data_IF_270971826164
#
_entry.id   IF_270971826164
#
_cell.length_a   1.000
_cell.length_b   1.000
_cell.length_c   1.000
_cell.angle_alpha   90.00
_cell.angle_beta   90.00
_cell.angle_gamma   90.00
#
_symmetry.space_group_name_H-M   'P 1'
#
loop_
_entity.id
_entity.type
_entity.pdbx_description
1 polymer ?
#
# COMPACT_ATOMS: atom_id res chain seq x y z
N UNK A 1 45.29 -9.12 -3.40
CA UNK A 1 44.75 -8.59 -4.27
C UNK A 1 44.19 -7.30 -4.34
N UNK A 2 44.21 -6.09 -4.42
CA UNK A 2 43.99 -4.91 -3.32
C UNK A 2 42.79 -4.22 -4.54
N UNK A 3 42.06 -3.91 -3.71
CA UNK A 3 41.03 -2.83 -4.41
C UNK A 3 41.35 -1.68 -4.26
N UNK A 4 41.41 -0.59 -5.41
CA UNK A 4 41.62 0.94 -5.21
C UNK A 4 40.14 1.66 -5.16
N UNK A 5 39.93 2.27 -4.54
CA UNK A 5 39.01 3.14 -4.12
C UNK A 5 39.45 4.88 -4.82
N UNK A 6 38.37 5.15 -5.70
CA UNK A 6 38.71 6.39 -6.44
C UNK A 6 37.82 6.96 -5.89
N UNK A 7 38.10 8.26 -5.24
CA UNK A 7 37.57 9.76 -4.38
C UNK A 7 37.62 10.37 -5.82
N UNK A 8 36.21 11.09 -6.09
CA UNK A 8 35.92 12.04 -6.63
C UNK A 8 35.37 13.21 -5.76
N UNK A 9 36.37 14.12 -5.78
CA UNK A 9 35.99 15.47 -5.10
C UNK A 9 35.32 16.33 -6.30
N UNK A 10 34.66 16.94 -5.56
CA UNK A 10 33.55 18.24 -6.35
C UNK A 10 33.63 19.59 -5.65
N UNK A 11 34.82 20.09 -6.20
CA UNK A 11 34.26 21.84 -5.89
C UNK A 11 33.34 22.39 -6.08
N UNK A 12 33.39 23.38 -4.58
CA UNK A 12 32.55 24.43 -4.73
C UNK A 12 32.58 25.68 -5.27
N UNK A 13 31.69 25.88 -6.39
CA UNK A 13 32.33 26.98 -6.89
C UNK A 13 31.01 28.63 -6.43
N UNK A 14 31.23 29.26 -5.52
CA UNK A 14 30.75 30.36 -5.00
C UNK A 14 30.94 31.49 -6.11
N UNK A 15 29.42 32.59 -6.15
CA UNK A 15 29.53 33.84 -7.27
C UNK A 15 28.56 34.26 -6.52
N UNK A 16 28.84 35.71 -5.79
CA UNK A 16 27.85 36.53 -5.46
C UNK A 16 27.29 37.76 -6.27
N UNK A 17 26.04 38.11 -5.07
CA UNK A 17 25.63 39.22 -5.15
C UNK A 17 25.05 39.97 -6.41
N UNK A 18 24.39 40.63 -6.70
CA UNK A 18 23.63 41.70 -7.42
C UNK A 18 22.53 42.35 -7.17
N UNK A 19 22.37 43.38 -6.29
CA UNK A 19 21.22 43.48 -5.82
C UNK A 19 20.79 45.22 -6.55
N UNK A 20 19.96 45.56 -7.31
CA UNK A 20 19.15 46.73 -8.06
C UNK A 20 17.65 46.51 -7.81
N UNK A 21 16.72 46.79 -7.10
CA UNK A 21 16.20 48.57 -7.47
C UNK A 21 14.90 48.48 -8.16
N UNK A 22 13.58 48.73 -7.46
CA UNK A 22 12.16 49.55 -7.81
C UNK A 22 11.39 48.93 -8.98
N UNK A 23 10.34 49.27 -8.62
CA UNK A 23 9.23 49.71 -9.23
C UNK A 23 7.88 48.80 -8.97
N UNK A 24 7.09 49.87 -8.80
CA UNK A 24 5.59 49.47 -7.98
C UNK A 24 4.70 49.34 -9.82
N UNK A 25 3.93 48.51 -9.90
CA UNK A 25 2.28 48.77 -10.48
C UNK A 25 1.22 47.42 -10.28
N UNK A 26 0.39 47.41 -9.87
CA UNK A 26 -0.75 46.26 -9.46
C UNK A 26 -1.22 46.01 -11.12
N UNK A 27 -1.49 44.64 -10.79
CA UNK A 27 -2.53 43.85 -11.84
C UNK A 27 -3.25 42.51 -11.54
N UNK A 28 -4.04 42.37 -10.88
CA UNK A 28 -5.18 41.71 -9.93
C UNK A 28 -5.22 40.59 -11.67
N UNK A 29 -4.76 39.64 -11.61
CA UNK A 29 -5.50 38.17 -12.30
C UNK A 29 -5.84 37.62 -11.09
N UNK A 30 -7.20 37.21 -11.03
CA UNK A 30 -8.13 35.86 -10.28
C UNK A 30 -7.88 35.15 -10.86
N UNK A 31 -7.14 33.93 -9.88
CA UNK A 31 -7.19 33.07 -10.12
C UNK A 31 -8.76 32.16 -9.52
N UNK A 32 -9.46 31.58 -10.90
CA UNK A 32 -10.10 30.84 -10.83
C UNK A 32 -9.73 29.34 -9.67
N UNK A 33 -10.43 29.42 -8.53
CA UNK A 33 -10.13 28.28 -7.68
C UNK A 33 -10.63 26.93 -8.73
N UNK A 34 -10.39 26.21 -8.66
CA UNK A 34 -10.51 24.81 -9.67
C UNK A 34 -11.75 24.20 -8.73
N UNK A 35 -12.85 24.34 -8.66
CA UNK A 35 -14.00 23.89 -8.06
C UNK A 35 -13.87 22.22 -8.29
N UNK A 36 -12.97 21.87 -7.48
CA UNK A 36 -13.01 19.94 -7.20
C UNK A 36 -14.47 19.29 -6.53
N UNK A 37 -14.93 18.81 -8.32
CA UNK A 37 -16.29 17.94 -8.34
C UNK A 37 -16.02 16.78 -6.93
N UNK A 38 -16.66 16.71 -6.12
CA UNK A 38 -16.79 15.49 -5.12
C UNK A 38 -17.46 14.60 -6.01
N UNK A 39 -16.63 13.45 -6.44
CA UNK A 39 -16.96 12.22 -6.78
C UNK A 39 -17.97 11.52 -5.70
N UNK A 40 -18.92 10.95 -5.82
CA UNK A 40 -19.40 10.30 -5.32
C UNK A 40 -19.26 8.67 -5.30
N UNK A 41 -19.21 8.06 -4.15
CA UNK A 41 -18.55 6.69 -4.58
C UNK A 41 -20.07 5.36 -5.99
N UNK A 42 -20.77 6.05 -6.02
CA UNK A 42 -21.81 5.45 -7.29
C UNK A 42 -21.22 6.01 -8.72
N UNK A 43 -20.38 6.82 -8.64
CA UNK A 43 -19.54 7.04 -9.90
C UNK A 43 -18.37 6.79 -10.49
N UNK A 44 -17.79 5.52 -9.98
CA UNK A 44 -16.71 4.95 -9.97
C UNK A 44 -16.25 3.72 -10.52
N UNK A 45 -17.41 3.61 -11.16
CA UNK A 45 -17.05 2.08 -11.94
C UNK A 45 -17.00 2.54 -13.27
N UNK A 46 -16.13 2.73 -13.90
CA UNK A 46 -15.39 3.32 -15.06
C UNK A 46 -16.72 2.94 -15.91
N UNK A 47 -17.24 4.23 -17.44
CA UNK A 47 -18.13 2.95 -18.37
C UNK A 47 -17.84 2.29 -18.94
N UNK A 48 -18.52 1.63 -19.41
CA UNK A 48 -18.15 0.41 -20.83
C UNK A 48 -18.32 -0.94 -20.19
N UNK A 49 -18.33 -1.78 -20.97
CA UNK A 49 -18.57 -3.83 -20.35
C UNK A 49 -18.11 -3.79 -19.20
N UNK A 50 -18.46 -5.13 -18.21
CA UNK A 50 -17.98 -5.22 -16.98
C UNK A 50 -16.62 -5.80 -17.17
N UNK A 51 -15.73 -5.18 -16.04
CA UNK A 51 -13.96 -5.57 -16.30
C UNK A 51 -13.78 -6.68 -16.23
N UNK A 52 -14.74 -8.15 -15.88
CA UNK A 52 -14.20 -9.04 -16.88
C UNK A 52 -14.29 -9.48 -18.20
N UNK A 53 -14.68 -8.71 -18.87
CA UNK A 53 -15.16 -8.63 -20.64
C UNK A 53 -13.90 -8.05 -21.00
N UNK A 54 -13.70 -7.12 -20.58
CA UNK A 54 -12.24 -6.66 -20.86
C UNK A 54 -11.20 -6.93 -20.91
N UNK A 55 -10.46 -6.76 -22.12
CA UNK A 55 -8.88 -6.76 -22.70
C UNK A 55 -7.91 -5.90 -21.90
N UNK A 56 -7.06 -6.19 -21.45
CA UNK A 56 -5.99 -4.94 -20.72
C UNK A 56 -4.12 -5.46 -21.97
N UNK A 57 -4.17 -4.27 -21.71
CA UNK A 57 -2.69 -3.76 -22.57
C UNK A 57 -1.69 -3.32 -21.84
N UNK A 58 -1.00 -3.14 -21.85
CA UNK A 58 0.12 -1.93 -21.74
C UNK A 58 0.40 -0.82 -22.17
N UNK A 59 -0.42 0.14 -21.39
CA UNK A 59 -0.35 1.20 -22.34
C UNK A 59 0.55 2.17 -21.85
N UNK A 60 1.11 2.29 -20.49
CA UNK A 60 2.57 3.35 -20.35
C UNK A 60 3.66 2.17 -19.31
N UNK A 61 4.69 2.38 -19.74
CA UNK A 61 5.68 1.75 -18.44
C UNK A 61 6.56 3.59 -17.72
N UNK A 62 5.69 3.65 -16.64
CA UNK A 62 6.65 4.68 -16.10
C UNK A 62 8.10 4.30 -14.85
N UNK A 63 9.00 4.99 -15.32
CA UNK A 63 10.52 5.03 -14.90
C UNK A 63 11.25 5.89 -14.41
N UNK A 64 11.73 5.60 -14.05
CA UNK A 64 13.20 6.97 -13.45
C UNK A 64 13.20 6.76 -11.68
N UNK A 65 14.01 7.49 -11.16
CA UNK A 65 14.57 7.02 -10.07
C UNK A 65 12.94 6.71 -8.89
N UNK A 66 12.39 5.98 -9.46
CA UNK A 66 11.76 5.21 -8.37
C UNK A 66 12.12 3.38 -7.73
N UNK A 67 11.11 2.85 -6.73
CA UNK A 67 11.76 1.69 -6.35
C UNK A 67 10.21 0.84 -5.70
N UNK A 68 9.11 1.65 -6.27
CA UNK A 68 7.97 0.99 -6.21
C UNK A 68 7.73 -0.47 -5.24
N UNK A 69 7.18 -0.37 -4.21
CA UNK A 69 6.87 -1.78 -3.38
C UNK A 69 5.33 -2.16 -3.92
N UNK A 70 4.54 -0.70 -3.54
CA UNK A 70 3.28 -1.05 -3.84
C UNK A 70 2.77 0.17 -4.42
N UNK A 71 1.45 0.16 -4.97
CA UNK A 71 0.83 1.56 -5.86
C UNK A 71 -0.95 1.24 -5.18
N UNK A 72 -1.06 2.06 -5.14
CA UNK A 72 -2.74 2.76 -4.49
C UNK A 72 -3.24 3.39 -5.10
N UNK A 73 -4.23 3.34 -6.00
CA UNK A 73 -5.43 4.14 -6.72
C UNK A 73 -6.12 4.79 -5.71
N UNK A 74 -6.38 5.86 -6.34
CA UNK A 74 -7.49 6.67 -5.09
C UNK A 74 -8.92 7.26 -6.31
N UNK A 75 -10.37 7.06 -5.46
CA UNK A 75 -11.23 7.34 -6.30
C UNK A 75 -10.88 8.69 -7.11
N UNK A 76 -10.18 9.24 -6.24
CA UNK A 76 -10.51 10.79 -7.05
C UNK A 76 -8.96 11.46 -8.40
N UNK A 77 -8.50 10.58 -8.44
CA UNK A 77 -7.85 9.98 -9.94
C UNK A 77 -6.14 10.71 -9.78
N UNK A 78 -6.02 10.12 -7.94
CA UNK A 78 -4.63 10.06 -7.92
C UNK A 78 -3.98 8.78 -7.28
N UNK A 79 -2.91 8.33 -8.19
CA UNK A 79 -1.82 7.22 -7.82
C UNK A 79 -0.90 7.08 -6.88
N UNK A 80 -1.07 6.71 -5.16
CA UNK A 80 0.33 6.53 -5.00
C UNK A 80 1.29 5.41 -4.91
N UNK A 81 2.55 5.56 -5.28
CA UNK A 81 3.54 4.60 -5.21
C UNK A 81 4.57 5.00 -3.92
N UNK A 82 4.32 3.40 -2.81
CA UNK A 82 5.46 3.68 -2.14
C UNK A 82 6.96 3.36 -2.60
N UNK A 83 7.54 3.96 -2.81
CA UNK A 83 8.93 3.75 -3.02
C UNK A 83 9.84 3.15 -2.01
N UNK A 84 10.23 1.85 -1.38
CA UNK A 84 10.74 1.36 -0.04
C UNK A 84 12.38 1.59 -0.34
N UNK A 85 12.75 1.36 -1.76
CA UNK A 85 14.36 0.91 -1.57
C UNK A 85 14.69 1.86 -2.06
N UNK A 86 16.42 2.62 -1.66
CA UNK A 86 16.90 3.08 -1.99
C UNK A 86 16.53 5.17 -2.18
N UNK A 87 15.31 5.30 -2.62
CA UNK A 87 15.05 6.71 -2.32
C UNK A 87 14.24 7.22 -1.15
N UNK A 88 13.46 6.04 -0.71
CA UNK A 88 12.30 6.27 0.80
C UNK A 88 11.32 7.43 0.03
N UNK A 89 10.36 7.50 -0.52
CA UNK A 89 9.52 8.33 -0.77
C UNK A 89 7.91 7.88 -1.62
N UNK A 90 7.27 8.70 -1.31
CA UNK A 90 5.93 8.28 -2.27
C UNK A 90 5.65 9.33 -3.00
N UNK A 91 5.51 8.32 -4.42
CA UNK A 91 5.50 9.39 -5.77
C UNK A 91 3.86 9.40 -5.76
N UNK A 92 2.69 10.58 -6.32
CA UNK A 92 1.91 10.51 -6.78
C UNK A 92 2.08 11.33 -7.64
N UNK A 93 1.34 10.12 -8.76
CA UNK A 93 1.06 10.34 -9.94
C UNK A 93 -0.23 10.74 -10.44
N UNK A 94 -1.54 11.38 -11.22
CA UNK A 94 -2.67 11.48 -12.07
C UNK A 94 -3.22 9.98 -12.21
N UNK A 95 -4.26 9.89 -13.03
CA UNK A 95 -4.57 8.45 -13.14
C UNK A 95 -4.16 8.50 -14.93
N UNK A 96 -3.86 9.35 -15.28
CA UNK A 96 -3.11 9.44 -16.79
C UNK A 96 -1.94 8.92 -17.14
N UNK A 97 -1.14 9.02 -15.50
CA UNK A 97 0.56 8.96 -15.51
C UNK A 97 1.17 9.65 -15.31
N UNK A 98 0.71 11.12 -15.35
CA UNK A 98 1.51 12.20 -15.00
C UNK A 98 2.13 11.95 -14.06
N UNK A 99 3.47 12.38 -13.79
CA UNK A 99 4.26 12.38 -11.78
C UNK A 99 3.54 13.96 -11.70
N UNK A 100 2.54 14.22 -10.38
CA UNK A 100 2.03 14.89 -9.70
C UNK A 100 3.38 15.88 -8.32
N UNK A 101 3.44 14.97 -7.59
CA UNK A 101 4.63 15.22 -6.79
C UNK A 101 5.30 13.84 -6.13
N UNK A 102 6.65 14.01 -5.47
CA UNK A 102 7.36 13.26 -4.99
C UNK A 102 7.38 13.96 -3.16
N UNK A 103 6.84 12.86 -2.42
CA UNK A 103 6.19 13.15 -0.96
C UNK A 103 7.77 12.78 -0.23
N UNK A 104 9.19 12.86 0.60
CA UNK A 104 10.26 12.47 1.11
C UNK A 104 9.36 11.48 1.72
N UNK A 105 10.31 10.76 2.74
CA UNK A 105 9.71 9.85 3.53
C UNK A 105 10.47 9.72 4.73
N UNK A 106 10.35 11.60 5.17
CA UNK A 106 11.38 12.09 6.48
C UNK A 106 9.87 13.01 7.19
N UNK A 107 10.42 13.07 8.41
CA UNK A 107 9.62 13.67 9.50
C UNK A 107 10.95 13.93 10.46
N UNK A 108 10.10 15.34 11.12
CA UNK A 108 11.00 15.44 12.58
C UNK A 108 9.76 14.97 13.83
N UNK A 109 10.33 13.57 13.94
CA UNK A 109 9.20 13.38 15.28
C UNK A 109 8.50 14.42 16.22
N UNK A 110 9.48 15.11 16.44
CA UNK A 110 8.97 16.37 17.73
C UNK A 110 7.87 17.31 16.96
N UNK A 111 7.95 17.20 15.59
CA UNK A 111 6.82 18.43 14.97
C UNK A 111 5.34 17.10 15.10
N UNK A 112 5.50 16.48 15.46
CA UNK A 112 3.68 15.38 15.79
C UNK A 112 4.28 14.93 17.02
N UNK A 113 4.92 15.54 18.34
CA UNK A 113 4.48 15.33 19.32
C UNK A 113 4.78 13.51 20.06
N UNK A 114 5.79 13.24 18.69
CA UNK A 114 6.43 12.09 18.84
C UNK A 114 7.42 11.53 19.71
N UNK A 115 8.50 12.54 19.85
CA UNK A 115 9.43 12.77 20.34
C UNK A 115 9.38 14.09 21.62
N UNK A 116 10.28 14.25 22.66
CA UNK A 116 10.63 15.94 23.04
C UNK A 116 11.23 16.60 22.50
N UNK A 117 12.20 16.20 22.01
CA UNK A 117 13.10 16.82 21.15
C UNK A 117 13.15 16.48 19.74
N UNK A 118 14.02 17.87 19.29
CA UNK A 118 13.55 17.19 17.47
C UNK A 118 14.29 16.09 17.10
N UNK A 119 14.05 15.57 16.62
CA UNK A 119 14.49 13.81 15.93
C UNK A 119 14.05 13.82 14.52
N UNK A 120 15.13 13.50 13.59
CA UNK A 120 14.69 13.44 12.29
C UNK A 120 15.15 12.19 11.83
N UNK A 121 13.87 11.50 11.53
CA UNK A 121 13.70 10.49 10.84
C UNK A 121 13.39 9.78 9.76
N UNK A 122 14.02 9.04 9.05
CA UNK A 122 13.39 8.55 7.36
C UNK A 122 12.78 7.02 7.49
N UNK A 123 11.55 7.03 7.00
CA UNK A 123 11.02 5.69 7.10
C UNK A 123 11.56 4.88 5.48
N UNK A 124 10.61 3.75 5.77
CA UNK A 124 11.24 3.26 4.04
C UNK A 124 9.33 2.44 3.89
N UNK A 125 8.93 3.25 3.11
CA UNK A 125 7.20 2.93 2.87
C UNK A 125 6.89 2.20 1.89
N UNK A 126 6.04 1.07 2.66
CA UNK A 126 5.73 -0.23 2.01
C UNK A 126 4.64 -0.27 0.94
N UNK A 127 3.40 0.25 1.90
CA UNK A 127 2.10 -0.48 1.62
C UNK A 127 1.40 1.45 2.22
N UNK A 128 0.05 1.27 1.52
CA UNK A 128 -0.57 2.56 2.09
C UNK A 128 -2.61 2.07 1.40
N UNK A 129 -3.34 2.98 2.81
CA UNK A 129 -4.43 2.88 2.06
C UNK A 129 -5.03 4.53 2.23
N UNK A 130 -5.96 4.34 1.74
CA UNK A 130 -6.93 5.99 1.76
C UNK A 130 -7.83 5.23 2.70
N UNK A 131 -8.22 6.90 3.65
CA UNK A 131 -9.44 6.72 4.37
C UNK A 131 -10.44 7.15 3.09
N UNK A 132 -12.13 6.06 3.46
CA UNK A 132 -12.87 6.01 2.69
C UNK A 132 -13.65 7.32 1.98
N UNK A 133 -13.62 8.57 2.65
CA UNK A 133 -13.85 9.99 2.14
C UNK A 133 -12.43 10.72 1.12
N UNK A 134 -11.23 9.91 0.95
CA UNK A 134 -10.29 9.97 0.31
C UNK A 134 -9.21 11.48 0.94
N UNK A 135 -10.06 11.68 2.16
CA UNK A 135 -8.90 13.32 2.72
C UNK A 135 -7.53 13.00 2.78
N UNK A 136 -7.34 11.65 3.42
CA UNK A 136 -5.96 11.02 4.07
C UNK A 136 -5.49 9.63 3.86
N UNK A 137 -4.21 9.79 3.23
CA UNK A 137 -3.86 8.55 2.83
C UNK A 137 -2.62 8.30 3.86
N UNK A 138 -2.76 6.54 4.27
CA UNK A 138 -2.07 6.36 5.30
C UNK A 138 -0.82 5.74 4.51
N UNK A 139 0.08 5.39 5.68
CA UNK A 139 1.56 4.25 4.86
C UNK A 139 2.22 3.84 5.81
N UNK A 140 2.58 2.90 5.65
CA UNK A 140 3.09 1.91 6.60
C UNK A 140 4.66 2.00 6.36
N UNK A 141 5.73 1.93 7.52
CA UNK A 141 7.18 2.02 7.17
C UNK A 141 7.77 0.97 8.00
N UNK A 142 8.42 0.22 6.78
CA UNK A 142 8.98 -1.29 7.30
C UNK A 142 9.94 -0.87 8.28
N UNK A 143 10.92 0.17 8.28
CA UNK A 143 11.88 -0.06 9.16
C UNK A 143 12.28 1.73 9.39
N UNK A 144 12.61 1.83 10.35
CA UNK A 144 12.68 3.21 10.21
C UNK A 144 14.41 3.70 10.36
N UNK A 145 14.47 4.34 9.91
CA UNK A 145 16.41 4.99 10.34
C UNK A 145 16.53 6.31 10.48
N UNK A 146 17.45 6.47 11.55
CA UNK A 146 17.66 7.59 12.59
C UNK A 146 17.84 7.51 13.60
N UNK A 147 18.37 8.59 14.51
CA UNK A 147 18.82 8.78 16.09
C UNK A 147 17.57 7.91 16.95
N UNK A 148 18.12 6.96 17.85
CA UNK A 148 16.88 6.06 18.35
C UNK A 148 16.43 4.64 17.72
N UNK A 149 16.79 4.60 16.15
CA UNK A 149 16.07 3.76 15.63
C UNK A 149 16.98 2.50 15.89
N UNK A 150 16.35 1.56 15.95
CA UNK A 150 17.31 0.13 15.64
C UNK A 150 17.46 -0.25 14.00
N UNK A 151 18.12 -1.65 14.21
CA UNK A 151 18.85 -1.67 12.93
C UNK A 151 17.22 -2.49 11.73
N UNK A 152 17.56 -2.16 10.88
CA UNK A 152 16.59 -2.77 9.70
C UNK A 152 16.13 -4.25 10.14
N UNK A 153 14.85 -4.06 10.03
CA UNK A 153 14.09 -5.80 10.49
C UNK A 153 14.24 -6.60 9.03
N UNK A 154 14.20 -7.49 9.68
CA UNK A 154 14.76 -9.02 8.81
C UNK A 154 13.62 -9.65 8.23
N UNK A 155 13.10 -10.27 7.07
CA UNK A 155 12.03 -11.03 6.60
C UNK A 155 11.72 -12.55 7.63
N UNK A 156 12.70 -12.91 8.17
CA UNK A 156 12.72 -14.05 9.42
C UNK A 156 13.16 -13.46 10.69
N UNK A 157 11.74 -13.44 11.20
CA UNK A 157 11.92 -12.76 12.43
C UNK A 157 10.79 -13.52 13.27
N UNK A 158 11.17 -13.39 14.71
CA UNK A 158 9.97 -13.63 15.68
C UNK A 158 9.95 -12.31 16.78
N UNK A 159 8.63 -12.14 17.33
CA UNK A 159 8.83 -10.83 18.64
C UNK A 159 9.85 -11.10 19.56
N UNK A 160 10.27 -11.83 19.88
CA UNK A 160 11.95 -12.56 20.69
C UNK A 160 13.06 -12.36 19.79
N UNK A 161 13.26 -12.81 18.96
CA UNK A 161 14.74 -12.69 18.21
C UNK A 161 14.20 -11.39 17.75
N UNK A 162 13.56 -10.34 17.33
CA UNK A 162 13.35 -8.91 17.03
C UNK A 162 13.72 -7.90 18.33
N UNK A 163 13.22 -8.34 19.37
CA UNK A 163 13.32 -7.57 20.77
C UNK A 163 15.18 -7.62 20.74
N UNK A 164 15.45 -9.16 20.75
CA UNK A 164 17.07 -9.80 20.92
C UNK A 164 18.42 -9.20 20.10
N UNK A 165 17.21 -8.83 18.85
CA UNK A 165 18.35 -8.00 17.89
C UNK A 165 18.48 -6.52 17.59
N UNK A 166 17.21 -5.68 18.65
CA UNK A 166 17.38 -4.42 19.23
C UNK A 166 16.28 -3.61 17.94
N UNK A 167 15.46 -4.45 17.53
CA UNK A 167 14.51 -3.98 16.12
C UNK A 167 13.61 -2.72 17.29
N UNK A 168 13.18 -1.82 16.41
CA UNK A 168 12.33 -0.92 17.32
C UNK A 168 11.08 -0.51 16.93
N UNK A 169 10.06 -0.03 17.46
CA UNK A 169 8.86 -0.05 16.61
C UNK A 169 9.09 0.69 15.33
N UNK A 170 7.85 1.10 14.72
CA UNK A 170 7.96 1.60 13.00
C UNK A 170 6.88 2.73 13.39
N UNK A 171 6.46 3.29 12.18
CA UNK A 171 5.31 4.08 11.70
C UNK A 171 4.71 4.37 11.21
N UNK A 172 3.45 4.55 11.34
CA UNK A 172 2.30 4.79 10.13
C UNK A 172 2.59 6.35 9.77
N UNK A 173 2.91 7.08 8.46
CA UNK A 173 2.68 7.80 7.98
C UNK A 173 1.30 8.86 7.60
N UNK A 174 0.70 9.79 8.10
CA UNK A 174 -0.46 10.15 7.39
C UNK A 174 -0.32 11.45 6.50
N UNK A 175 -1.22 10.89 5.04
CA UNK A 175 -0.44 12.27 4.36
C UNK A 175 -2.03 12.65 3.95
N UNK A 176 -1.94 14.28 4.10
CA UNK A 176 -3.42 15.06 3.25
C UNK A 176 -3.11 15.16 2.12
N UNK A 177 -4.34 14.30 1.20
CA UNK A 177 -4.19 14.39 -0.03
C UNK A 177 -4.69 15.65 -0.38
N UNK A 178 -4.96 17.13 -0.31
CA UNK A 178 -5.08 17.91 -0.78
C UNK A 178 -3.49 18.49 -1.02
N UNK A 179 -2.98 18.95 0.15
CA UNK A 179 -1.58 19.31 0.56
C UNK A 179 -1.01 18.28 -0.25
N UNK A 180 -0.69 17.17 -0.10
CA UNK A 180 0.04 15.97 -0.12
C UNK A 180 1.44 15.99 0.61
N UNK A 181 1.36 16.31 1.56
CA UNK A 181 2.36 16.23 2.51
C UNK A 181 1.78 15.58 3.81
N UNK A 182 3.20 14.98 4.27
CA UNK A 182 2.40 14.53 6.16
C UNK A 182 2.09 15.41 6.67
N UNK A 183 1.16 14.76 7.42
CA UNK A 183 0.62 15.66 8.81
C UNK A 183 0.71 15.00 9.90
N UNK A 184 1.05 13.82 9.79
CA UNK A 184 0.90 13.18 11.52
C UNK A 184 1.43 11.44 11.18
N UNK A 185 2.17 11.26 12.57
CA UNK A 185 2.89 9.69 12.68
C UNK A 185 2.58 9.57 13.50
N UNK A 186 2.24 8.12 13.91
CA UNK A 186 1.68 7.21 14.68
C UNK A 186 2.44 6.09 14.90
N UNK A 187 3.48 5.72 15.84
CA UNK A 187 3.77 4.45 16.42
C UNK A 187 2.99 2.87 16.54
N UNK A 188 3.43 2.67 16.11
CA UNK A 188 3.01 0.55 15.34
C UNK A 188 3.97 -0.56 15.90
N UNK A 189 3.63 -1.33 15.88
CA UNK A 189 4.20 -2.52 15.70
C UNK A 189 5.91 -2.73 15.30
N UNK A 190 6.46 -3.85 15.42
CA UNK A 190 8.14 -4.24 14.71
C UNK A 190 7.37 -4.63 13.05
N UNK A 191 7.90 -3.84 12.00
CA UNK A 191 8.52 -4.39 10.61
C UNK A 191 6.97 -3.87 9.96
N UNK A 192 5.83 -3.27 10.21
CA UNK A 192 4.26 -2.86 9.49
C UNK A 192 4.16 -3.33 8.00
N UNK A 193 3.68 -4.51 7.65
CA UNK A 193 3.99 -4.63 6.13
C UNK A 193 2.60 -4.16 5.36
N UNK A 194 1.64 -3.79 6.14
CA UNK A 194 0.36 -3.71 5.38
C UNK A 194 -0.17 -3.15 6.08
N UNK A 195 -1.50 -2.15 5.84
CA UNK A 195 -2.17 -0.88 6.27
C UNK A 195 -3.72 -0.95 5.32
N UNK A 196 -4.77 -1.36 5.91
CA UNK A 196 -6.00 -0.61 5.94
C UNK A 196 -6.91 0.04 6.58
N UNK A 197 -7.87 0.69 5.80
CA UNK A 197 -8.76 1.58 6.80
C UNK A 197 -10.07 1.09 7.19
N UNK A 198 -10.44 1.37 7.95
CA UNK A 198 -12.23 0.88 7.86
C UNK A 198 -13.35 1.39 6.98
N UNK A 199 -13.95 1.08 6.61
CA UNK A 199 -15.45 1.43 5.46
C UNK A 199 -16.16 3.13 6.08
N UNK A 200 -16.13 2.58 7.69
CA UNK A 200 -16.93 3.92 8.32
C UNK A 200 -15.84 4.95 8.81
N UNK A 201 -14.30 4.49 8.13
CA UNK A 201 -13.40 5.95 8.09
C UNK A 201 -12.78 5.79 9.99
N UNK A 202 -13.23 4.73 10.83
CA UNK A 202 -12.88 4.75 12.32
C UNK A 202 -11.25 4.89 12.50
N UNK A 203 -10.61 3.73 12.12
CA UNK A 203 -9.88 3.14 12.32
C UNK A 203 -9.00 2.59 10.85
N UNK A 204 -7.63 3.17 11.27
CA UNK A 204 -6.92 2.41 10.57
C UNK A 204 -5.96 1.44 11.08
N UNK A 205 -5.40 0.22 10.58
CA UNK A 205 -5.00 -0.94 10.84
C UNK A 205 -3.61 -1.05 10.07
N UNK A 206 -2.94 -1.75 10.33
CA UNK A 206 -1.53 -2.39 10.47
C UNK A 206 -0.86 -3.73 10.92
N UNK A 207 -0.72 -4.43 10.38
CA UNK A 207 -0.36 -5.86 10.06
C UNK A 207 0.97 -5.61 10.76
N UNK A 208 1.65 -6.05 11.55
CA UNK A 208 3.19 -5.82 11.86
C UNK A 208 3.62 -7.42 12.22
N UNK A 209 5.06 -7.54 11.02
CA UNK A 209 5.34 -8.72 10.72
C UNK A 209 6.64 -9.37 11.43
N UNK A 210 7.30 -9.03 12.63
CA UNK A 210 7.88 -9.02 13.19
C UNK A 210 7.22 -8.67 14.57
N UNK A 211 6.30 -8.28 15.46
CA UNK A 211 5.67 -8.31 16.28
C UNK A 211 4.59 -9.30 16.38
N UNK A 212 4.23 -9.78 15.13
CA UNK A 212 2.65 -10.85 15.07
C UNK A 212 1.88 -10.73 15.90
N UNK A 213 1.32 -9.28 15.70
CA UNK A 213 0.04 -8.45 15.70
C UNK A 213 -0.74 -7.88 14.74
N UNK A 214 -1.70 -7.06 15.28
CA UNK A 214 -2.40 -5.86 14.53
C UNK A 214 -2.33 -4.76 15.90
N UNK A 215 -2.04 -3.63 15.09
CA UNK A 215 -2.40 -2.27 15.27
C UNK A 215 -3.47 -1.51 14.66
N UNK A 216 -4.26 -1.06 16.20
CA UNK A 216 -5.46 -0.47 15.42
C UNK A 216 -5.39 0.99 16.29
N UNK A 217 -5.44 1.90 15.31
CA UNK A 217 -5.01 2.74 15.18
C UNK A 217 -6.57 4.09 15.12
N UNK A 218 -6.74 4.92 15.76
CA UNK A 218 -8.04 5.84 15.79
C UNK A 218 -8.14 6.96 14.65
N UNK A 219 -8.95 7.34 13.71
CA UNK A 219 -8.62 8.31 12.65
C UNK A 219 -8.99 9.47 13.51
N UNK A 220 -9.82 9.40 14.59
CA UNK A 220 -10.17 10.62 15.09
C UNK A 220 -9.12 11.47 16.51
N UNK A 221 -8.26 10.52 16.95
CA UNK A 221 -7.34 11.01 17.51
C UNK A 221 -6.11 11.27 17.42
N UNK A 222 -5.70 9.97 15.68
CA UNK A 222 -4.36 10.09 15.76
C UNK A 222 -3.62 8.86 16.68
N UNK A 223 -4.68 8.24 17.57
CA UNK A 223 -3.75 7.52 18.46
C UNK A 223 -3.99 5.75 18.20
N UNK A 224 -2.70 4.87 18.74
CA UNK A 224 -2.95 3.79 19.08
C UNK A 224 -3.81 3.29 19.71
N UNK A 225 -5.27 2.82 19.56
CA UNK A 225 -5.91 2.71 20.40
C UNK A 225 -6.22 1.24 21.30
N UNK A 226 -5.24 0.13 20.22
CA UNK A 226 -5.08 -1.10 20.48
C UNK A 226 -4.23 -1.86 19.95
N UNK A 227 -3.22 -2.97 20.49
CA UNK A 227 -2.98 -3.91 19.68
C UNK A 227 -3.24 -5.14 19.81
N UNK A 228 -3.60 -6.26 18.70
CA UNK A 228 -4.30 -7.24 18.81
C UNK A 228 -3.49 -8.33 18.51
N UNK A 229 -2.45 -9.11 19.84
CA UNK A 229 -1.23 -10.09 19.93
C UNK A 229 -2.13 -11.45 19.30
N UNK A 230 -1.26 -11.98 18.86
CA UNK A 230 -0.85 -13.81 18.88
C UNK A 230 -1.69 -13.36 17.07
N UNK A 231 -1.49 -13.15 16.13
CA UNK A 231 -2.15 -13.49 14.78
C UNK A 231 -1.69 -14.80 13.65
N UNK A 232 -0.27 -15.09 14.69
CA UNK A 232 0.42 -15.66 14.14
C UNK A 232 1.45 -15.23 13.28
N UNK A 233 2.32 -16.11 12.56
CA UNK A 233 4.03 -15.97 11.83
C UNK A 233 3.54 -15.26 10.88
N UNK A 234 4.11 -14.04 10.78
CA UNK A 234 4.13 -13.06 9.55
C UNK A 234 2.68 -12.51 8.77
N UNK A 235 1.83 -12.08 10.09
CA UNK A 235 0.73 -11.30 9.44
C UNK A 235 1.05 -9.71 8.24
N UNK A 236 -0.27 -10.22 7.04
CA UNK A 236 0.49 -9.20 6.19
C UNK A 236 -0.92 -7.99 5.58
N UNK A 237 -1.89 -9.01 4.49
CA UNK A 237 -2.59 -8.52 3.80
C UNK A 237 -3.65 -8.52 5.21
N UNK A 238 -4.83 -7.15 4.44
CA UNK A 238 -5.53 -6.73 5.66
C UNK A 238 -6.64 -6.52 4.59
N UNK A 239 -8.00 -6.90 5.00
CA UNK A 239 -9.40 -6.83 4.40
C UNK A 239 -10.22 -6.28 5.39
N UNK A 240 -11.31 -5.14 5.38
CA UNK A 240 -12.19 -4.92 6.73
C UNK A 240 -13.55 -5.42 5.91
N UNK A 241 -14.33 -5.91 6.47
CA UNK A 241 -15.86 -6.54 6.34
C UNK A 241 -16.18 -4.78 5.90
N UNK A 242 -17.54 -4.91 5.08
CA UNK A 242 -18.03 -3.26 4.68
C UNK A 242 -19.15 -2.83 6.13
N UNK A 243 -19.24 -3.91 6.53
CA UNK A 243 -19.80 -3.39 8.12
C UNK A 243 -18.90 -2.67 9.28
N UNK A 244 -17.36 -2.30 8.52
CA UNK A 244 -16.52 -2.31 9.62
C UNK A 244 -16.42 -3.23 10.93
N UNK A 245 -17.04 -4.50 11.14
CA UNK A 245 -16.95 -5.05 12.22
C UNK A 245 -16.02 -6.12 12.14
N UNK A 246 -15.81 -6.72 11.03
CA UNK A 246 -13.80 -7.61 10.82
C UNK A 246 -13.38 -7.42 10.06
N UNK A 247 -11.86 -7.69 11.10
CA UNK A 247 -10.99 -7.36 9.78
C UNK A 247 -10.52 -9.19 9.47
N UNK A 248 -10.23 -9.34 8.16
CA UNK A 248 -9.74 -10.61 7.96
C UNK A 248 -8.04 -10.24 7.41
N UNK A 249 -7.42 -10.93 7.98
CA UNK A 249 -5.47 -10.51 7.91
C UNK A 249 -5.14 -12.24 7.72
N UNK A 250 -4.46 -11.84 6.35
CA UNK A 250 -3.64 -13.13 6.13
C UNK A 250 -2.27 -13.40 7.10
N UNK A 251 -2.18 -14.34 7.09
CA UNK A 251 -0.54 -14.97 8.15
C UNK A 251 -0.08 -15.54 7.35
N UNK A 252 0.90 -14.83 6.66
CA UNK A 252 1.71 -15.95 5.52
C UNK A 252 2.81 -17.03 6.11
N UNK A 253 3.17 -16.58 7.48
CA UNK A 253 3.95 -17.95 7.95
C UNK A 253 3.25 -19.21 8.33
N UNK A 254 2.08 -19.16 8.07
CA UNK A 254 0.71 -20.24 8.31
C UNK A 254 0.49 -20.91 7.01
N UNK A 255 -1.52 -21.71 7.37
CA UNK A 255 -2.18 -21.56 6.20
C UNK A 255 -3.62 -20.75 6.46
N UNK A 256 -3.87 -19.76 7.27
CA UNK A 256 -5.11 -18.97 7.73
C UNK A 256 -5.27 -17.72 7.51
N UNK A 257 -6.45 -17.30 7.47
CA UNK A 257 -6.48 -16.01 7.57
C UNK A 257 -6.97 -15.77 8.97
N UNK A 258 -6.15 -14.85 9.74
CA UNK A 258 -6.91 -15.05 11.35
C UNK A 258 -8.43 -13.44 11.26
N UNK A 259 -9.17 -13.77 11.47
CA UNK A 259 -10.62 -12.98 11.74
C UNK A 259 -10.64 -12.74 13.44
N UNK A 260 -10.32 -11.15 13.28
CA UNK A 260 -10.05 -10.05 13.96
C UNK A 260 -11.74 -9.33 14.29
N UNK A 261 -12.51 -9.59 15.49
CA UNK A 261 -13.81 -8.54 15.68
C UNK A 261 -13.46 -7.34 16.36
N UNK A 262 -13.45 -5.99 15.62
CA UNK A 262 -13.00 -5.00 15.99
C UNK A 262 -13.33 -4.38 16.79
N UNK A 263 -14.71 -4.91 17.34
CA UNK A 263 -15.47 -3.81 18.60
C UNK A 263 -14.73 -4.54 19.88
N UNK A 264 -14.61 -5.86 20.17
CA UNK A 264 -13.92 -6.85 21.20
C UNK A 264 -12.62 -6.31 21.04
N UNK A 265 -11.97 -6.61 19.89
CA UNK A 265 -10.65 -6.29 19.69
C UNK A 265 -9.97 -7.04 19.98
N UNK A 266 -10.07 -8.49 19.65
CA UNK A 266 -10.02 -10.05 19.67
C UNK A 266 -9.72 -10.55 18.37
N UNK A 267 -9.03 -11.84 18.40
CA UNK A 267 -9.09 -12.56 17.23
C UNK A 267 -10.50 -13.79 18.01
N UNK A 268 -11.09 -13.78 16.84
CA UNK A 268 -12.57 -14.78 17.06
C UNK A 268 -12.64 -15.69 16.19
N UNK A 269 -11.79 -16.26 15.32
CA UNK A 269 -11.50 -17.18 14.19
C UNK A 269 -10.24 -17.04 13.38
N UNK A 270 -10.29 -18.24 12.95
CA UNK A 270 -9.61 -18.37 11.41
C UNK A 270 -9.78 -19.49 10.42
N UNK A 271 -9.89 -18.96 9.37
CA UNK A 271 -10.23 -19.73 8.00
C UNK A 271 -8.89 -20.24 7.30
N UNK A 272 -9.14 -21.57 7.17
CA UNK A 272 -7.92 -22.47 6.75
C UNK A 272 -8.24 -22.06 5.19
N UNK A 273 -6.83 -21.99 4.60
CA UNK A 273 -7.03 -21.01 2.80
C UNK A 273 -5.88 -22.12 2.27
N UNK A 274 -4.91 -22.75 2.73
CA UNK A 274 -3.87 -22.98 2.28
C UNK A 274 -2.16 -22.47 2.38
N UNK A 275 -1.33 -22.78 2.24
CA UNK A 275 0.14 -21.68 2.71
C UNK A 275 0.45 -20.88 1.86
N UNK A 276 0.89 -20.08 3.22
CA UNK A 276 1.54 -18.81 2.56
C UNK A 276 0.75 -17.69 1.58
N UNK A 277 -0.86 -17.59 2.47
CA UNK A 277 -1.49 -16.53 2.15
C UNK A 277 -1.43 -15.35 2.60
N UNK A 278 -1.11 -13.91 1.55
CA UNK A 278 -0.24 -13.26 1.32
C UNK A 278 -1.39 -11.91 1.19
N UNK A 279 -2.13 -11.50 0.64
CA UNK A 279 -2.87 -10.47 0.20
C UNK A 279 -4.36 -10.86 0.06
N UNK A 280 -5.38 -10.16 0.63
CA UNK A 280 -6.84 -10.26 0.87
C UNK A 280 -7.50 -9.29 0.08
N UNK A 281 -8.47 -9.32 -0.18
CA UNK A 281 -9.38 -8.80 -1.01
C UNK A 281 -10.86 -9.36 -1.13
N UNK A 282 -11.84 -8.00 -0.99
CA UNK A 282 -13.47 -8.88 -0.59
C UNK A 282 -14.16 -8.26 -2.21
N UNK A 283 -15.01 -9.03 -2.33
CA UNK A 283 -16.11 -8.60 -3.49
C UNK A 283 -16.74 -6.97 -2.84
N UNK A 284 -17.26 -6.61 -3.61
CA UNK A 284 -18.15 -5.53 -3.44
C UNK A 284 -19.15 -5.77 -2.32
N UNK A 285 -19.95 -6.76 -2.44
CA UNK A 285 -20.81 -7.46 -1.26
C UNK A 285 -20.92 -8.06 -0.10
N UNK A 286 -19.07 -8.03 -0.19
CA UNK A 286 -18.46 -8.07 1.03
C UNK A 286 -19.11 -9.62 1.57
N UNK A 287 -19.35 -10.38 0.70
CA UNK A 287 -19.82 -12.41 0.78
C UNK A 287 -18.32 -12.67 -0.02
N UNK A 288 -17.73 -12.70 -0.43
CA UNK A 288 -16.31 -13.78 -1.26
C UNK A 288 -15.48 -13.04 -0.52
N UNK A 289 -14.42 -13.54 0.15
CA UNK A 289 -13.09 -13.01 0.11
C UNK A 289 -12.20 -13.65 -0.92
N UNK A 290 -11.00 -12.93 -1.33
CA UNK A 290 -10.28 -13.53 -2.27
C UNK A 290 -8.72 -13.85 -1.58
N UNK A 291 -7.87 -14.68 -1.62
CA UNK A 291 -6.52 -15.08 -0.98
C UNK A 291 -5.66 -15.19 -2.30
N UNK A 292 -4.48 -14.36 -2.47
CA UNK A 292 -3.39 -15.02 -2.81
C UNK A 292 -2.50 -15.91 -1.80
N UNK A 293 -2.20 -16.97 -2.66
CA UNK A 293 -1.23 -18.03 -1.51
C UNK A 293 -0.27 -17.98 -2.21
N UNK A 294 0.75 -17.20 -1.86
CA UNK A 294 2.29 -17.30 -2.53
C UNK A 294 3.24 -18.58 -2.24
N UNK A 295 3.05 -18.93 -1.64
CA UNK A 295 3.98 -20.54 -1.95
C UNK A 295 3.16 -21.44 -2.78
N UNK A 296 2.32 -21.63 -2.92
CA UNK A 296 1.36 -22.27 -3.96
C UNK A 296 1.25 -21.74 -5.17
N UNK A 297 1.76 -20.29 -5.51
CA UNK A 297 1.06 -19.33 -6.85
C UNK A 297 -0.25 -19.85 -7.41
N UNK A 298 -1.43 -19.86 -6.44
CA UNK A 298 -2.91 -19.95 -6.47
C UNK A 298 -3.59 -18.60 -5.66
N UNK A 299 -4.60 -18.41 -6.46
CA UNK A 299 -5.76 -18.00 -5.48
C UNK A 299 -6.60 -18.47 -5.06
N UNK A 300 -7.60 -18.35 -4.23
CA UNK A 300 -8.54 -18.94 -3.45
C UNK A 300 -9.96 -18.12 -3.16
N UNK A 301 -11.25 -18.02 -3.44
CA UNK A 301 -12.28 -18.07 -3.24
C UNK A 301 -12.46 -18.39 -1.73
N UNK A 302 -12.96 -17.70 -0.74
CA UNK A 302 -13.71 -18.20 0.62
C UNK A 302 -15.61 -17.69 0.65
N UNK A 303 -16.27 -18.28 1.07
CA UNK A 303 -17.75 -18.01 0.76
C UNK A 303 -17.33 -17.95 2.40
N UNK A 304 -17.80 -16.34 3.01
CA UNK A 304 -17.30 -15.93 4.13
C UNK A 304 -18.83 -16.21 5.47
N UNK A 305 -19.70 -16.69 4.64
CA UNK A 305 -21.30 -17.18 5.09
C UNK A 305 -21.22 -18.65 6.05
N UNK A 306 -20.12 -19.14 5.46
CA UNK A 306 -19.64 -20.39 6.19
C UNK A 306 -18.13 -20.53 6.22
N UNK A 307 -17.30 -19.50 6.02
CA UNK A 307 -15.46 -19.44 6.17
C UNK A 307 -15.01 -20.48 5.70
N UNK A 308 -15.54 -21.26 4.62
CA UNK A 308 -15.19 -22.38 3.61
C UNK A 308 -14.26 -21.68 2.68
N UNK A 309 -12.94 -22.49 1.91
CA UNK A 309 -12.49 -22.16 0.31
C UNK A 309 -13.59 -22.83 -0.63
N UNK A 310 -14.45 -22.58 -1.42
CA UNK A 310 -15.32 -22.77 -2.42
C UNK A 310 -14.91 -22.87 -3.68
N UNK A 311 -13.78 -22.63 -3.93
CA UNK A 311 -12.71 -22.44 -5.57
C UNK A 311 -11.39 -21.95 -5.10
N UNK A 312 -10.69 -22.42 -6.04
CA UNK A 312 -8.98 -22.28 -6.10
C UNK A 312 -8.89 -21.82 -8.10
N UNK A 313 -8.18 -21.51 -7.96
CA UNK A 313 -7.39 -21.47 -9.36
C UNK A 313 -5.79 -20.36 -9.02
N UNK A 314 -5.29 -21.80 -10.53
CA UNK A 314 -2.91 -21.15 -10.27
C UNK A 314 -3.23 -20.08 -11.20
N UNK A 315 -2.65 -19.32 -10.72
CA UNK A 315 -1.91 -18.34 -11.55
C UNK A 315 -0.72 -17.98 -12.14
N UNK A 316 0.68 -18.55 -11.25
CA UNK A 316 1.87 -18.52 -11.28
C UNK A 316 2.98 -18.46 -10.12
N UNK A 317 3.72 -18.44 -10.40
CA UNK A 317 4.94 -18.57 -9.22
C UNK A 317 4.98 -17.15 -8.40
N UNK A 318 4.53 -17.44 -7.18
CA UNK A 318 5.19 -16.19 -5.77
C UNK A 318 3.87 -15.34 -6.08
N UNK A 319 2.28 -16.05 -6.13
CA UNK A 319 1.12 -15.06 -6.08
C UNK A 319 1.67 -13.94 -5.08
N UNK A 320 1.41 -12.69 -5.91
CA UNK A 320 1.89 -11.80 -4.10
C UNK A 320 0.58 -10.82 -4.16
N UNK A 321 0.40 -9.76 -4.52
CA UNK A 321 -0.42 -8.71 -4.53
C UNK A 321 -1.74 -8.82 -5.45
N UNK A 322 -3.12 -8.88 -5.10
CA UNK A 322 -3.94 -8.92 -5.99
C UNK A 322 -5.16 -7.44 -5.50
N UNK A 323 -5.82 -6.96 -6.89
CA UNK A 323 -7.07 -6.21 -6.89
C UNK A 323 -8.18 -6.95 -7.34
N UNK A 324 -9.12 -6.50 -6.84
CA UNK A 324 -10.49 -6.34 -7.86
C UNK A 324 -11.02 -5.39 -8.00
N UNK A 325 -11.71 -5.55 -9.31
CA UNK A 325 -12.32 -4.41 -10.02
C UNK A 325 -13.89 -3.93 -9.33
N UNK A 326 -13.45 -2.52 -9.51
CA UNK A 326 -15.05 -1.91 -8.60
C UNK A 326 -16.58 -2.52 -9.30
N UNK A 327 -16.56 -3.08 -9.99
CA UNK A 327 -17.59 -4.05 -10.24
C UNK A 327 -17.86 -5.49 -9.76
N UNK A 328 -16.49 -5.37 -9.08
CA UNK A 328 -16.42 -6.70 -8.37
C UNK A 328 -16.43 -8.42 -9.55
N UNK A 329 -16.21 -7.92 -10.78
CA UNK A 329 -16.04 -8.58 -11.98
C UNK A 329 -14.97 -9.47 -12.27
N UNK A 330 -14.13 -8.79 -12.09
CA UNK A 330 -12.35 -9.41 -12.24
C UNK A 330 -11.34 -8.92 -11.41
N UNK A 331 -10.59 -10.12 -10.83
CA UNK A 331 -9.18 -9.85 -10.16
C UNK A 331 -8.18 -9.89 -10.87
N UNK A 332 -7.14 -9.22 -10.35
CA UNK A 332 -5.48 -9.18 -11.36
C UNK A 332 -4.85 -9.52 -9.87
N UNK A 333 -3.59 -10.62 -10.13
CA UNK A 333 -2.89 -10.53 -9.66
C UNK A 333 -1.60 -11.09 -10.23
N UNK A 334 -0.88 -10.43 -9.33
CA UNK A 334 0.53 -10.42 -9.50
C UNK A 334 1.35 -11.92 -9.09
N UNK A 335 2.43 -12.40 -9.90
CA UNK A 335 2.79 -13.49 -10.01
C UNK A 335 4.61 -13.06 -10.38
N UNK A 336 5.44 -13.22 -9.05
CA UNK A 336 6.91 -12.54 -8.91
C UNK A 336 7.33 -12.82 -9.41
N UNK A 337 7.95 -14.42 -9.08
CA UNK A 337 8.60 -15.00 -10.11
C UNK A 337 7.79 -15.43 -11.74
N UNK A 338 6.98 -15.21 -12.11
CA UNK A 338 6.53 -15.72 -12.97
C UNK A 338 7.12 -14.55 -14.11
N UNK A 339 7.04 -13.33 -13.52
CA UNK A 339 6.69 -11.84 -14.02
C UNK A 339 5.29 -11.83 -15.49
N UNK A 340 4.54 -11.83 -14.47
CA UNK A 340 2.87 -11.65 -14.91
C UNK A 340 2.00 -11.19 -14.06
N UNK A 341 1.06 -10.75 -14.47
CA UNK A 341 -0.65 -10.49 -13.94
C UNK A 341 -0.81 -11.60 -15.18
N UNK A 342 -2.27 -12.26 -13.83
CA UNK A 342 -2.82 -13.05 -14.40
C UNK A 342 -4.65 -11.97 -13.87
N UNK A 343 -5.38 -12.16 -15.37
CA UNK A 343 -6.58 -11.68 -14.80
C UNK A 343 -7.48 -12.90 -14.67
N UNK A 344 -8.66 -12.74 -13.46
CA UNK A 344 -9.28 -13.95 -13.24
C UNK A 344 -10.78 -13.48 -13.37
N UNK A 345 -11.51 -14.22 -13.79
CA UNK A 345 -13.41 -13.81 -13.20
C UNK A 345 -13.38 -14.11 -12.16
N UNK A 346 -13.85 -13.37 -11.16
CA UNK A 346 -13.96 -12.88 -9.84
C UNK A 346 -15.68 -14.09 -9.63
N UNK A 347 -16.50 -14.40 -10.01
CA UNK A 347 -17.13 -15.38 -9.99
C UNK A 347 -16.65 -16.84 -9.98
N UNK A 348 -16.13 -17.37 -10.69
CA UNK A 348 -15.43 -18.93 -11.20
C UNK A 348 -13.66 -19.30 -11.05
N UNK A 349 -13.39 -18.08 -10.57
CA UNK A 349 -11.75 -18.00 -10.79
C UNK A 349 -11.25 -18.38 -12.20
N UNK A 350 -11.93 -18.12 -13.37
CA UNK A 350 -11.49 -18.60 -14.52
C UNK A 350 -10.14 -18.04 -15.37
N UNK A 351 -9.45 -18.11 -15.75
CA UNK A 351 -8.38 -17.40 -16.30
C UNK A 351 -8.82 -16.67 -17.49
N UNK A 352 -9.03 -15.24 -17.73
CA UNK A 352 -9.26 -14.11 -18.44
C UNK A 352 -7.87 -14.04 -19.39
N UNK A 353 -6.84 -13.52 -18.78
CA UNK A 353 -5.83 -13.08 -19.32
C UNK A 353 -4.29 -13.11 -19.07
N UNK A 354 -3.38 -13.54 -19.28
CA UNK A 354 -2.15 -13.81 -18.86
C UNK A 354 -1.00 -12.43 -19.17
N UNK A 355 -0.45 -12.04 -18.80
CA UNK A 355 -0.21 -10.26 -19.31
C UNK A 355 1.57 -10.27 -18.68
N UNK A 356 2.02 -9.97 -19.49
CA UNK A 356 3.88 -10.51 -19.63
C UNK A 356 4.03 -8.83 -18.84
N UNK A 357 5.02 -8.69 -17.83
CA UNK A 357 5.12 -7.62 -16.90
C UNK A 357 6.54 -7.60 -16.85
N UNK A 358 7.38 -6.35 -16.25
CA UNK A 358 8.95 -6.20 -15.66
C UNK A 358 9.03 -7.52 -15.09
N UNK A 359 10.35 -7.69 -14.68
CA UNK A 359 10.98 -8.56 -13.68
C UNK A 359 10.33 -8.52 -12.64
N UNK A 360 9.81 -8.87 -11.70
CA UNK A 360 9.26 -9.10 -10.68
C UNK A 360 8.07 -8.26 -10.08
N UNK A 361 7.16 -7.99 -10.73
CA UNK A 361 5.62 -6.94 -10.48
C UNK A 361 5.23 -7.59 -8.74
N UNK A 362 4.94 -6.37 -8.29
CA UNK A 362 5.03 -7.25 -7.11
C UNK A 362 3.68 -5.97 -5.72
N UNK A 363 3.52 -4.99 -6.27
CA UNK A 363 2.68 -4.46 -6.17
C UNK A 363 1.00 -4.21 -7.35
N UNK A 364 0.09 -4.27 -6.93
CA UNK A 364 -1.15 -3.64 -8.07
C UNK A 364 -2.56 -3.17 -7.37
N UNK A 365 -2.94 -2.21 -8.30
CA UNK A 365 -4.12 -1.79 -7.55
C UNK A 365 -5.36 -1.58 -9.22
N UNK A 366 -5.84 -1.58 -8.71
CA UNK A 366 -7.39 -0.95 -9.65
C UNK A 366 -8.34 0.24 -9.51
N UNK A 367 -7.19 0.98 -10.51
CA UNK A 367 -8.09 2.49 -10.61
C UNK A 367 -9.69 2.38 -10.81
N UNK A 368 -10.38 2.79 -10.49
CA UNK A 368 -11.88 2.58 -10.37
C UNK A 368 -12.40 4.15 -11.26
N UNK A 369 -11.41 4.98 -11.32
CA UNK A 369 -12.10 6.17 -12.28
C UNK A 369 -11.52 5.78 -13.98
N UNK A 370 -10.09 5.63 -14.25
CA UNK A 370 -10.10 5.13 -15.46
C UNK A 370 -10.70 3.67 -15.95
N UNK A 371 -10.21 2.90 -15.00
CA UNK A 371 -10.54 1.13 -15.01
C UNK A 371 -9.57 0.14 -15.46
N UNK A 372 -8.35 1.31 -15.05
CA UNK A 372 -6.81 0.76 -15.68
C UNK A 372 -6.45 0.35 -14.34
N UNK A 373 -5.27 -0.75 -14.42
CA UNK A 373 -4.49 -1.93 -13.83
C UNK A 373 -3.31 -1.26 -13.71
N UNK A 374 -2.96 -0.91 -12.48
CA UNK A 374 -1.78 -0.33 -12.18
C UNK A 374 -0.70 -1.21 -11.36
N UNK A 375 0.54 -1.39 -11.72
CA UNK A 375 1.31 -2.65 -11.32
C UNK A 375 2.81 -1.97 -11.04
N UNK A 376 3.07 -2.20 -9.56
CA UNK A 376 4.55 -2.00 -9.06
C UNK A 376 5.86 -3.10 -9.65
N UNK A 377 6.25 -2.75 -10.57
CA UNK A 377 7.66 -3.79 -10.58
C UNK A 377 8.66 -2.95 -9.84
N UNK A 378 8.99 -4.36 -9.41
CA UNK A 378 10.07 -4.48 -7.58
C UNK A 378 11.60 -3.78 -8.58
N UNK A 379 11.92 -3.90 -9.64
CA UNK A 379 12.99 -3.12 -10.30
C UNK A 379 13.20 -1.81 -10.95
N UNK A 380 12.09 -1.04 -10.12
CA UNK A 380 12.11 0.54 -10.66
C UNK A 380 11.09 0.66 -11.42
N UNK A 381 10.09 0.11 -12.04
CA UNK A 381 9.25 0.47 -13.05
C UNK A 381 7.51 0.61 -11.95
N UNK A 382 6.56 1.35 -13.20
CA UNK A 382 5.31 1.09 -12.91
C UNK A 382 4.40 0.49 -14.17
N UNK A 383 3.70 -0.40 -14.46
CA UNK A 383 3.19 -0.26 -15.54
C UNK A 383 1.95 0.22 -15.27
N UNK A 384 1.33 0.96 -16.24
CA UNK A 384 -0.59 0.98 -16.44
C UNK A 384 -1.29 0.23 -17.73
N UNK A 385 -1.74 -0.71 -17.23
CA UNK A 385 -2.60 -1.66 -18.31
C UNK A 385 -3.88 -1.08 -18.33
N UNK A 386 -3.84 -0.78 -19.30
CA UNK A 386 -5.51 -0.03 -19.74
C UNK A 386 -6.55 -1.31 -21.00
N UNK A 387 -7.49 -0.94 -20.31
CA UNK A 387 -8.76 -1.28 -21.85
C UNK A 387 -8.54 -1.22 -22.85
N UNK A 388 -7.56 -2.40 -23.71
CA UNK A 388 -7.66 -2.14 -25.04
C UNK A 388 -9.08 -2.28 -25.80
#
# INVERSE_FOLDING_TARGET
>A
MALSFVVVLFALGSAALGAIGGGDEGGGAGGEAATGTTITPAERIPPGPPAAERTLQVAETIGGEISPKSVVASNTGLVFAQNMMYNHSVTVYSSEGELVTTIPDQVDLAEFGAADVSTVVQGAPVEGALTPDASHYWISNYSMYGPGQGPEGADECTPESSVASGYTNSYLYRIDTDSLAIDDVVEVGMVPKYVATTPDGQYVLASNWCSWDLSIVSTETNELVATVPNLGRYPRGIVVSPDSRYAYVAVMGESHIAKVDLESRTIVGTIEVGRGPRHVVLDPEGRYLYASLNQLGEVVKVDLTTDQVVASAPTGSEARSLAISNDGTALYVVNYESNTVTALRASDLGVLQNIETGVHPIGITYDGVTGDVWVAIYTGQILRLSPA
#
